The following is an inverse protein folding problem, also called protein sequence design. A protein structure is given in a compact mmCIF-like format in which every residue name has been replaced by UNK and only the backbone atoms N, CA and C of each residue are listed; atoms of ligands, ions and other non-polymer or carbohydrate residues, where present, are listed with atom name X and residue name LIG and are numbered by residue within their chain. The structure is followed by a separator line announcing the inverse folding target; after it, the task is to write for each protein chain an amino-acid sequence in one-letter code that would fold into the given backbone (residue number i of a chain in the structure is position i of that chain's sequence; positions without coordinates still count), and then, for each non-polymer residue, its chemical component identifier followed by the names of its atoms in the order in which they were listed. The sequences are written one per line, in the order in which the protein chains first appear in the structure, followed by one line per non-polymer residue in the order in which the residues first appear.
data_IF_459639375587
#
_entry.id   IF_459639375587
#
_cell.length_a   1.000
_cell.length_b   1.000
_cell.length_c   1.000
_cell.angle_alpha   90.00
_cell.angle_beta   90.00
_cell.angle_gamma   90.00
#
_symmetry.space_group_name_H-M   'P 1'
#
loop_
_entity.id
_entity.type
_entity.pdbx_description
1 polymer ?
#
# COMPACT_ATOMS: atom_id res chain seq x y z
N UNK A 1 -33.21 10.16 -2.29
CA UNK A 1 -32.84 8.97 -2.29
C UNK A 1 -31.08 8.77 -2.71
N UNK A 2 -30.54 9.37 -2.89
CA UNK A 2 -28.97 9.36 -3.36
C UNK A 2 -28.35 9.33 -2.06
N UNK A 3 -28.30 9.40 -0.97
CA UNK A 3 -27.48 9.67 0.37
C UNK A 3 -27.29 7.57 0.75
N UNK A 4 -28.74 7.10 0.55
CA UNK A 4 -28.46 5.48 1.14
C UNK A 4 -27.91 4.42 0.66
N UNK A 5 -27.79 4.96 -1.09
CA UNK A 5 -26.79 4.25 -2.46
C UNK A 5 -25.70 4.41 -2.09
N UNK A 6 -25.14 5.25 -2.03
CA UNK A 6 -23.63 5.78 -1.68
C UNK A 6 -23.28 4.91 -0.20
N UNK A 7 -23.87 4.32 0.81
CA UNK A 7 -23.80 3.80 1.63
C UNK A 7 -23.51 2.36 1.68
N UNK A 8 -24.36 1.88 0.81
CA UNK A 8 -23.90 0.43 0.42
C UNK A 8 -23.10 0.03 -0.55
N UNK A 9 -21.90 0.59 -0.72
CA UNK A 9 -20.99 0.98 -1.69
C UNK A 9 -19.99 0.62 -1.24
N UNK A 10 -19.74 1.46 0.03
CA UNK A 10 -18.52 1.90 0.67
C UNK A 10 -18.31 0.51 1.61
N UNK A 11 -16.73 0.36 1.35
CA UNK A 11 -16.52 -0.76 2.25
C UNK A 11 -15.37 -0.26 3.83
N UNK A 12 -14.76 0.43 3.50
CA UNK A 12 -14.20 1.34 4.48
C UNK A 12 -14.60 2.68 4.35
N UNK A 13 -15.09 3.75 5.58
CA UNK A 13 -15.02 4.94 5.80
C UNK A 13 -14.64 5.21 7.06
N UNK A 14 -13.69 5.99 6.72
CA UNK A 14 -12.53 7.36 7.73
C UNK A 14 -13.47 8.16 8.33
N UNK A 15 -13.93 9.01 8.94
CA UNK A 15 -14.60 10.22 9.64
C UNK A 15 -13.42 10.86 10.60
N UNK A 16 -13.10 11.89 9.83
CA UNK A 16 -12.30 12.71 11.16
C UNK A 16 -11.23 12.29 12.16
N UNK A 17 -10.68 11.52 12.15
CA UNK A 17 -9.70 10.24 12.83
C UNK A 17 -8.79 10.80 13.52
N UNK A 18 -9.10 10.74 14.83
CA UNK A 18 -7.59 11.31 15.54
C UNK A 18 -7.51 10.38 16.75
N UNK A 19 -5.94 10.22 16.96
CA UNK A 19 -5.22 9.69 17.66
C UNK A 19 -3.93 10.14 17.95
N UNK A 20 -3.60 10.16 19.37
CA UNK A 20 -2.23 10.93 20.16
C UNK A 20 -2.08 9.84 21.62
N UNK A 21 -0.85 9.58 21.49
CA UNK A 21 -0.33 8.68 22.47
C UNK A 21 0.12 9.01 23.45
N UNK A 22 0.34 8.95 24.83
CA UNK A 22 0.77 9.51 25.94
C UNK A 22 2.04 10.35 26.11
N UNK A 23 2.75 9.37 25.10
CA UNK A 23 4.41 10.35 25.13
C UNK A 23 4.46 10.32 23.75
N UNK A 24 3.81 10.94 23.25
CA UNK A 24 3.86 11.10 21.99
C UNK A 24 4.07 12.89 21.78
N UNK A 25 5.21 13.46 21.27
CA UNK A 25 4.75 15.21 20.65
C UNK A 25 3.49 15.40 20.03
N UNK A 26 3.07 14.63 19.00
CA UNK A 26 2.60 15.10 17.88
C UNK A 26 1.28 14.10 17.72
N UNK A 27 0.43 13.91 17.06
CA UNK A 27 -0.37 13.32 16.98
C UNK A 27 -0.50 12.14 15.70
N UNK A 28 -0.65 10.90 15.97
CA UNK A 28 -0.30 9.55 15.07
C UNK A 28 -1.44 10.05 13.82
N UNK A 29 -2.61 10.48 14.47
CA UNK A 29 -3.75 10.81 13.34
C UNK A 29 -4.37 12.29 13.71
N UNK A 30 -4.32 12.99 12.54
CA UNK A 30 -4.91 14.03 13.11
C UNK A 30 -6.13 14.61 11.70
N UNK A 31 -7.12 14.59 12.31
CA UNK A 31 -8.47 14.67 11.04
C UNK A 31 -8.48 14.00 9.94
N UNK A 32 -7.84 12.30 9.86
CA UNK A 32 -7.87 11.39 8.66
C UNK A 32 -9.44 11.44 8.40
N UNK A 33 -9.86 11.50 7.00
CA UNK A 33 -10.98 11.38 6.42
C UNK A 33 -10.78 11.08 5.09
N UNK A 34 -11.17 9.31 4.74
CA UNK A 34 -11.26 8.94 3.16
C UNK A 34 -12.74 8.01 3.38
N UNK A 35 -12.81 7.68 1.96
CA UNK A 35 -13.69 6.43 2.07
C UNK A 35 -13.22 4.72 1.21
N UNK A 36 -13.14 4.18 1.35
CA UNK A 36 -12.74 3.16 0.08
C UNK A 36 -14.10 2.24 -0.24
N UNK A 37 -14.15 2.58 -1.79
CA UNK A 37 -15.24 1.19 -2.42
C UNK A 37 -15.13 -0.21 -2.52
N UNK A 38 -16.42 -0.97 -2.30
CA UNK A 38 -16.43 -2.35 -2.17
C UNK A 38 -16.05 -2.43 -3.77
N UNK A 39 -15.18 -3.72 -3.38
CA UNK A 39 -14.18 -4.69 -4.72
C UNK A 39 -12.79 -3.31 -5.68
N UNK A 40 -12.92 -2.25 -4.17
CA UNK A 40 -11.78 -1.43 -4.40
C UNK A 40 -10.03 -2.09 -4.28
N UNK A 41 -9.30 -2.16 -5.26
CA UNK A 41 -7.87 -2.35 -4.75
C UNK A 41 -7.51 -1.10 -4.15
N UNK A 42 -6.85 -1.01 -3.14
CA UNK A 42 -6.71 0.74 -2.68
C UNK A 42 -5.78 0.65 -1.78
N UNK A 43 -4.46 1.59 -2.48
CA UNK A 43 -3.23 1.88 -1.45
C UNK A 43 -3.70 2.90 -0.39
N UNK A 44 -2.56 2.52 0.44
CA UNK A 44 -2.43 3.80 1.77
C UNK A 44 -1.25 3.84 2.32
N UNK A 45 -0.35 4.57 1.55
CA UNK A 45 0.91 5.02 1.61
C UNK A 45 1.44 5.74 2.28
N UNK A 46 2.91 6.00 2.91
CA UNK A 46 3.30 7.19 3.84
C UNK A 46 4.51 6.57 4.18
N UNK A 47 5.28 7.80 4.74
CA UNK A 47 6.73 7.39 5.39
C UNK A 47 6.36 6.47 6.91
N UNK A 48 7.42 6.02 7.30
CA UNK A 48 7.71 5.71 8.83
C UNK A 48 6.82 6.30 10.00
N UNK A 49 5.88 6.13 10.85
CA UNK A 49 5.83 7.04 11.51
C UNK A 49 4.53 8.09 10.76
N UNK A 50 3.92 7.85 9.75
CA UNK A 50 3.02 8.93 9.01
C UNK A 50 1.09 8.56 9.70
N UNK A 51 0.84 7.15 10.73
CA UNK A 51 0.14 7.02 10.83
C UNK A 51 -0.98 6.04 10.64
N UNK A 52 0.03 4.89 9.60
CA UNK A 52 -0.58 4.14 8.83
C UNK A 52 -0.87 2.92 9.75
N UNK A 53 -0.03 2.34 10.57
CA UNK A 53 -0.54 1.14 11.30
C UNK A 53 -1.29 1.71 12.67
N UNK A 54 -1.78 2.88 13.16
CA UNK A 54 -2.51 3.29 14.14
C UNK A 54 -3.96 3.50 13.78
N UNK A 55 -3.71 4.18 12.14
CA UNK A 55 -4.82 4.23 11.30
C UNK A 55 -5.74 2.06 11.09
N UNK A 56 -4.62 1.19 10.52
CA UNK A 56 -5.23 -0.15 10.56
C UNK A 56 -5.37 -0.32 12.05
N UNK A 57 -4.81 -0.26 13.03
CA UNK A 57 -4.92 -0.81 14.33
C UNK A 57 -6.19 -0.09 14.61
N UNK A 58 -6.59 0.62 14.10
CA UNK A 58 -8.78 1.22 14.63
C UNK A 58 -8.98 0.91 14.24
N UNK A 59 -8.86 0.69 12.97
CA UNK A 59 -10.30 0.02 11.41
C UNK A 59 -10.20 -1.51 12.50
N UNK A 60 -9.07 -1.97 12.88
CA UNK A 60 -9.30 -3.40 13.60
C UNK A 60 -10.42 -3.53 14.77
N UNK A 61 -10.12 -1.98 15.44
CA UNK A 61 -10.96 -2.16 16.90
C UNK A 61 -10.09 -2.45 17.80
N UNK A 62 -8.51 -2.68 17.41
CA UNK A 62 -7.28 -2.92 18.22
C UNK A 62 -7.00 -1.30 19.20
N UNK A 63 -6.93 -0.10 18.04
CA UNK A 63 -6.54 1.21 18.82
C UNK A 63 -8.45 1.72 19.09
N UNK A 64 -8.21 2.51 19.63
CA UNK A 64 -9.49 3.56 19.99
C UNK A 64 -9.16 4.46 19.95
N UNK A 65 -9.77 5.42 18.89
CA UNK A 65 -9.37 7.15 18.37
C UNK A 65 -9.94 7.92 19.57
N UNK A 66 -9.30 8.77 19.65
CA UNK A 66 -9.05 10.03 20.81
C UNK A 66 -10.93 10.87 20.01
N UNK A 67 -11.25 10.84 19.13
CA UNK A 67 -12.31 12.04 18.06
C UNK A 67 -12.63 10.93 16.64
N UNK A 68 -13.31 11.30 16.08
CA UNK A 68 -14.00 10.43 15.15
C UNK A 68 -14.52 9.15 15.40
N UNK A 69 -14.34 8.64 14.11
CA UNK A 69 -15.03 6.91 13.03
C UNK A 69 -14.49 6.34 12.32
N UNK A 70 -14.41 4.94 12.66
CA UNK A 70 -14.32 4.27 11.25
C UNK A 70 -15.32 3.17 11.68
N UNK A 71 -15.84 2.94 9.95
CA UNK A 71 -16.55 2.19 9.63
C UNK A 71 -16.42 0.68 8.56
N UNK A 72 -16.50 -0.53 8.95
CA UNK A 72 -16.42 -1.18 7.92
C UNK A 72 -17.84 -1.86 7.65
N UNK A 73 -17.97 -1.78 6.28
CA UNK A 73 -19.75 -1.98 5.38
C UNK A 73 -20.98 -1.75 6.34
N UNK A 74 -20.57 0.04 6.18
CA UNK A 74 -21.46 1.23 7.23
C UNK A 74 -21.50 0.66 8.47
N UNK A 75 -20.95 -0.38 9.34
CA UNK A 75 -20.84 -0.64 10.47
C UNK A 75 -19.44 0.05 11.38
N UNK A 76 -19.87 0.93 12.84
CA UNK A 76 -19.08 1.33 13.58
C UNK A 76 -18.12 0.09 13.92
N UNK A 77 -16.96 0.23 13.90
CA UNK A 77 -16.15 -0.43 14.89
C UNK A 77 -15.89 -0.54 15.98
N UNK A 78 -16.04 0.58 16.70
CA UNK A 78 -16.12 0.32 18.12
C UNK A 78 -17.65 0.20 19.08
N UNK A 79 -18.46 0.59 18.13
CA UNK A 79 -19.87 0.09 18.17
C UNK A 79 -19.74 -1.39 18.36
N UNK A 80 -19.71 -1.85 16.93
CA UNK A 80 -20.02 -2.97 16.43
C UNK A 80 -19.15 -4.13 16.57
N UNK A 81 -18.13 -3.84 17.23
CA UNK A 81 -16.42 -5.19 16.52
C UNK A 81 -16.74 -6.75 16.39
N UNK A 82 -17.94 -7.11 17.06
CA UNK A 82 -18.38 -8.48 16.49
C UNK A 82 -18.12 -8.58 14.84
N UNK A 83 -18.96 -7.59 14.21
CA UNK A 83 -19.77 -7.46 13.03
C UNK A 83 -17.87 -7.26 11.94
N UNK A 84 -17.56 -6.06 13.08
CA UNK A 84 -16.52 -5.77 12.08
C UNK A 84 -15.29 -6.65 11.91
N UNK A 85 -14.96 -7.53 12.77
CA UNK A 85 -14.20 -7.91 12.96
C UNK A 85 -14.23 -9.43 11.86
N UNK A 86 -15.33 -9.91 12.48
CA UNK A 86 -15.69 -10.72 11.02
C UNK A 86 -15.93 -10.47 9.30
N UNK A 87 -15.94 -8.66 9.21
CA UNK A 87 -15.65 -8.33 8.08
C UNK A 87 -14.60 -8.32 7.42
N UNK A 88 -13.44 -8.11 8.27
CA UNK A 88 -12.14 -7.72 7.87
C UNK A 88 -11.08 -9.04 7.91
N UNK A 89 -10.23 -9.32 7.10
CA UNK A 89 -9.12 -10.20 7.53
C UNK A 89 -7.99 -9.33 7.30
N UNK A 90 -6.98 -9.83 8.55
CA UNK A 90 -6.00 -8.21 8.15
C UNK A 90 -4.59 -8.90 8.41
N UNK A 91 -3.34 -8.63 7.84
CA UNK A 91 -2.15 -9.86 8.19
C UNK A 91 -1.37 -7.98 8.20
N UNK A 92 -1.42 -8.20 9.42
CA UNK A 92 -0.07 -7.15 10.31
C UNK A 92 1.35 -7.50 9.83
N UNK A 93 1.82 -6.59 10.40
CA UNK A 93 3.17 -6.09 10.00
C UNK A 93 4.38 -7.08 10.68
N UNK A 94 3.78 -7.36 11.93
CA UNK A 94 4.46 -8.17 13.00
C UNK A 94 4.09 -9.68 12.49
N UNK A 95 5.41 -10.31 12.50
CA UNK A 95 4.91 -12.06 12.92
C UNK A 95 4.92 -12.34 14.00
N UNK A 96 3.78 -12.91 14.53
CA UNK A 96 3.43 -13.33 15.58
C UNK A 96 2.91 -14.89 15.74
N UNK A 97 3.49 -15.93 15.91
CA UNK A 97 2.53 -16.84 16.48
C UNK A 97 2.36 -17.72 17.10
N UNK A 98 1.77 -19.13 18.15
CA UNK A 98 1.95 -20.15 18.80
C UNK A 98 2.80 -20.91 17.87
N UNK A 99 3.80 -21.40 18.98
CA UNK A 99 5.08 -21.60 18.42
C UNK A 99 4.46 -23.31 18.35
N UNK A 100 4.14 -24.21 19.08
CA UNK A 100 3.29 -24.67 19.32
C UNK A 100 3.11 -25.93 18.04
N UNK A 101 1.74 -25.20 17.24
CA UNK A 101 0.99 -25.47 16.43
C UNK A 101 1.73 -25.67 14.79
N UNK A 102 1.18 -26.81 13.71
CA UNK A 102 1.40 -26.99 12.73
C UNK A 102 0.60 -25.57 12.26
N UNK A 103 1.01 -25.53 10.87
CA UNK A 103 0.79 -24.66 10.06
C UNK A 103 -1.22 -25.24 9.73
N UNK A 104 -1.49 -26.33 9.21
CA UNK A 104 -2.84 -26.95 9.46
C UNK A 104 -3.77 -26.81 10.80
N UNK A 105 -2.68 -26.74 11.84
CA UNK A 105 -3.60 -26.66 12.93
C UNK A 105 -3.94 -25.38 13.74
N UNK A 106 -3.02 -24.22 12.98
CA UNK A 106 -2.77 -22.78 13.33
C UNK A 106 -4.33 -22.22 11.97
N UNK A 107 -4.43 -22.73 10.76
CA UNK A 107 -5.69 -22.27 10.49
C UNK A 107 -6.85 -22.92 10.44
N UNK A 108 -6.82 -24.04 11.26
CA UNK A 108 -8.26 -24.81 12.06
C UNK A 108 -8.81 -24.19 12.99
N UNK A 109 -7.52 -23.90 14.34
CA UNK A 109 -7.79 -22.80 15.33
C UNK A 109 -8.45 -21.79 14.75
N UNK A 110 -7.50 -20.89 13.96
CA UNK A 110 -7.96 -19.69 13.10
C UNK A 110 -9.63 -19.68 12.89
N UNK A 111 -10.25 -20.61 12.02
CA UNK A 111 -11.44 -21.17 11.37
C UNK A 111 -12.51 -21.48 12.56
N UNK A 112 -11.95 -21.69 13.49
CA UNK A 112 -12.99 -21.79 14.49
C UNK A 112 -13.10 -20.46 15.56
N UNK A 113 -12.35 -19.73 15.98
CA UNK A 113 -12.74 -18.69 16.26
C UNK A 113 -13.50 -17.65 15.26
N UNK A 114 -13.60 -17.86 14.24
CA UNK A 114 -14.83 -17.31 13.54
C UNK A 114 -16.21 -18.36 13.45
N UNK A 115 -15.81 -19.13 14.19
CA UNK A 115 -16.94 -20.58 14.53
C UNK A 115 -17.33 -21.09 12.72
N UNK A 116 -16.51 -21.00 12.12
CA UNK A 116 -16.65 -22.06 10.52
C UNK A 116 -15.98 -23.40 11.08
N UNK A 117 -16.85 -24.27 10.94
CA UNK A 117 -16.65 -26.12 11.24
C UNK A 117 -16.21 -26.34 9.50
N UNK A 118 -15.47 -27.00 9.73
CA UNK A 118 -14.98 -27.95 8.71
C UNK A 118 -14.94 -27.19 7.05
N UNK A 119 -13.54 -26.74 7.53
CA UNK A 119 -12.86 -25.17 6.20
C UNK A 119 -11.79 -25.91 5.60
N UNK A 120 -11.78 -26.98 5.38
CA UNK A 120 -10.69 -27.96 4.91
C UNK A 120 -10.33 -27.61 3.60
N UNK A 121 -11.18 -27.85 2.89
CA UNK A 121 -11.33 -27.44 1.57
C UNK A 121 -10.49 -26.00 1.28
N UNK A 122 -10.82 -25.03 2.12
CA UNK A 122 -10.79 -23.87 1.53
C UNK A 122 -9.30 -23.49 2.17
N UNK A 123 -9.25 -24.63 3.34
CA UNK A 123 -7.67 -23.95 3.93
C UNK A 123 -6.78 -24.89 2.77
N UNK A 124 -6.96 -25.69 2.35
CA UNK A 124 -6.06 -26.70 1.32
C UNK A 124 -5.77 -25.87 0.16
N UNK A 125 -6.81 -25.10 -0.21
CA UNK A 125 -6.99 -23.92 -1.81
C UNK A 125 -5.61 -22.81 -0.69
N UNK A 126 -6.19 -22.25 0.15
CA UNK A 126 -4.98 -21.30 1.08
C UNK A 126 -3.60 -21.75 0.49
N UNK A 127 -3.37 -22.76 1.53
CA UNK A 127 -1.82 -23.38 1.88
C UNK A 127 -1.49 -23.66 -0.40
N UNK A 128 -2.04 -24.09 -0.53
CA UNK A 128 -2.08 -24.79 -2.26
C UNK A 128 -1.53 -23.15 -2.63
N UNK A 129 -1.93 -22.25 -2.76
CA UNK A 129 -1.81 -20.61 -3.30
C UNK A 129 -0.42 -20.16 -2.83
N UNK A 130 -0.60 -19.95 -1.52
CA UNK A 130 0.38 -19.67 -0.72
C UNK A 130 2.00 -20.55 -1.07
N UNK A 131 1.79 -21.53 -1.96
CA UNK A 131 2.95 -22.69 -1.69
C UNK A 131 3.44 -22.88 -0.40
N UNK A 132 2.46 -23.65 0.35
CA UNK A 132 3.09 -23.93 1.90
C UNK A 132 2.52 -25.63 2.08
N UNK A 133 2.28 -26.28 0.90
CA UNK A 133 2.03 -27.44 0.40
C UNK A 133 2.31 -28.72 1.34
N UNK A 134 3.70 -28.64 0.69
CA UNK A 134 4.80 -29.53 1.49
C UNK A 134 5.17 -28.68 2.74
N UNK A 135 4.59 -28.10 3.59
CA UNK A 135 5.01 -27.65 5.00
C UNK A 135 3.16 -27.89 6.00
N UNK A 136 2.51 -28.10 5.21
CA UNK A 136 1.46 -28.09 6.01
C UNK A 136 1.33 -28.68 7.06
N UNK A 137 1.95 -29.82 7.61
CA UNK A 137 2.11 -30.58 8.74
C UNK A 137 3.06 -29.92 9.95
N UNK A 138 4.03 -29.28 9.13
CA UNK A 138 4.97 -28.54 10.10
C UNK A 138 5.10 -27.51 10.77
N UNK A 139 5.46 -27.56 12.44
CA UNK A 139 5.30 -26.54 13.01
C UNK A 139 5.92 -25.30 12.51
N UNK A 140 5.38 -24.31 12.60
CA UNK A 140 5.17 -22.38 11.89
C UNK A 140 6.70 -22.31 13.16
N UNK A 141 6.62 -22.79 14.01
CA UNK A 141 7.91 -22.01 14.93
C UNK A 141 9.12 -22.29 14.06
N UNK A 142 8.99 -23.85 13.02
CA UNK A 142 10.22 -24.19 11.75
C UNK A 142 10.16 -23.38 10.87
N UNK A 143 9.40 -22.88 10.54
CA UNK A 143 9.16 -22.07 9.31
C UNK A 143 9.91 -20.63 9.01
N UNK A 144 10.57 -20.71 7.59
CA UNK A 144 11.37 -19.60 7.44
C UNK A 144 10.61 -18.01 7.75
N UNK A 145 11.06 -16.73 7.65
CA UNK A 145 10.33 -15.35 7.65
C UNK A 145 9.28 -15.54 7.20
N UNK A 146 9.71 -15.71 5.45
CA UNK A 146 8.95 -15.24 4.45
C UNK A 146 7.47 -16.48 4.62
N UNK A 147 7.74 -18.26 5.12
CA UNK A 147 7.17 -18.83 5.23
C UNK A 147 5.92 -18.74 6.30
N UNK A 148 6.57 -18.10 7.33
CA UNK A 148 6.10 -17.49 8.48
C UNK A 148 4.98 -16.38 7.84
N UNK A 149 5.51 -15.67 6.99
CA UNK A 149 4.34 -14.62 6.65
C UNK A 149 3.42 -14.98 5.47
N UNK A 150 3.46 -15.83 5.05
CA UNK A 150 2.68 -16.64 4.37
C UNK A 150 1.23 -17.36 4.59
N UNK A 151 1.83 -18.01 6.39
CA UNK A 151 1.06 -18.61 6.86
C UNK A 151 -0.27 -16.99 7.61
N UNK A 152 0.52 -16.01 8.20
CA UNK A 152 -0.14 -14.97 8.48
C UNK A 152 -1.18 -14.40 7.30
N UNK A 153 -0.96 -14.63 5.95
CA UNK A 153 -2.18 -13.80 5.25
C UNK A 153 -2.95 -15.19 5.44
N UNK A 154 -2.94 -16.57 4.87
CA UNK A 154 -3.64 -17.76 5.09
C UNK A 154 -4.51 -17.36 6.11
N UNK A 155 -4.29 -17.08 7.55
CA UNK A 155 -5.03 -16.90 8.74
C UNK A 155 -5.54 -15.76 8.66
N UNK A 156 -5.20 -14.76 8.19
CA UNK A 156 -6.30 -13.64 7.49
C UNK A 156 -7.38 -14.06 6.22
N UNK A 157 -7.19 -14.90 5.51
CA UNK A 157 -8.19 -15.19 4.85
C UNK A 157 -9.00 -16.68 4.77
N UNK A 158 -8.88 -16.93 5.96
CA UNK A 158 -9.78 -18.10 6.51
C UNK A 158 -11.27 -18.17 6.59
N UNK A 159 -11.63 -17.12 6.78
CA UNK A 159 -12.91 -16.99 6.81
C UNK A 159 -13.84 -16.36 6.21
N UNK A 160 -13.14 -15.89 4.80
CA UNK A 160 -13.13 -15.39 3.25
C UNK A 160 -13.85 -14.41 3.52
N UNK A 161 -12.98 -12.89 4.23
CA UNK A 161 -13.74 -12.04 4.30
C UNK A 161 -13.43 -10.69 3.45
N UNK A 162 -15.02 -10.04 3.37
CA UNK A 162 -15.05 -9.12 2.17
C UNK A 162 -13.85 -7.99 2.13
N UNK A 163 -13.37 -7.51 3.30
CA UNK A 163 -11.96 -6.61 3.31
C UNK A 163 -11.13 -7.31 3.53
N UNK A 164 -10.23 -6.93 3.00
CA UNK A 164 -8.48 -7.57 3.44
C UNK A 164 -7.70 -6.27 3.12
N UNK A 165 -6.99 -6.14 4.61
CA UNK A 165 -6.16 -5.67 4.60
C UNK A 165 -4.64 -6.21 5.03
N UNK A 166 -3.61 -5.61 4.61
CA UNK A 166 -2.31 -6.51 3.86
C UNK A 166 -1.04 -5.03 4.54
N UNK A 167 -0.88 -5.18 5.64
CA UNK A 167 0.36 -3.82 6.56
C UNK A 167 1.77 -4.89 6.06
N UNK A 168 2.37 -4.35 5.19
CA UNK A 168 3.38 -4.93 4.37
C UNK A 168 3.89 -6.32 3.83
N UNK A 169 2.81 -6.96 3.39
CA UNK A 169 2.59 -8.31 3.08
C UNK A 169 3.80 -9.11 2.36
N UNK A 170 4.64 -8.01 1.55
CA UNK A 170 5.63 -8.64 0.75
C UNK A 170 7.12 -8.22 1.57
N UNK A 171 7.11 -7.59 2.92
CA UNK A 171 8.49 -7.47 3.33
C UNK A 171 9.58 -8.69 3.81
N UNK A 172 10.44 -8.87 3.47
CA UNK A 172 10.88 -9.41 3.58
C UNK A 172 10.53 -11.43 2.80
N UNK A 173 10.16 -11.15 1.61
CA UNK A 173 9.84 -12.18 0.76
C UNK A 173 10.91 -12.09 -0.44
N UNK A 174 10.71 -12.82 -1.03
CA UNK A 174 11.86 -12.64 -2.32
C UNK A 174 10.68 -13.03 -3.37
N UNK A 175 11.35 -12.65 -4.62
CA UNK A 175 10.90 -11.72 -5.97
C UNK A 175 9.78 -13.04 -6.77
N UNK A 176 9.94 -13.62 -6.47
CA UNK A 176 8.97 -14.83 -7.39
C UNK A 176 8.10 -14.93 -6.28
N UNK A 177 8.55 -15.47 -5.27
CA UNK A 177 7.08 -15.35 -4.22
C UNK A 177 6.20 -14.66 -3.93
N UNK A 178 6.85 -13.20 -3.87
CA UNK A 178 5.93 -11.94 -4.03
C UNK A 178 5.04 -11.75 -5.14
N UNK A 179 5.65 -12.16 -6.56
CA UNK A 179 4.56 -12.33 -7.79
C UNK A 179 3.44 -13.62 -7.47
N UNK A 180 3.49 -14.71 -7.03
CA UNK A 180 2.87 -15.37 -6.27
C UNK A 180 1.63 -14.58 -5.66
N UNK A 181 2.26 -13.97 -4.81
CA UNK A 181 1.48 -13.54 -3.58
C UNK A 181 0.16 -12.27 -4.27
N UNK A 182 0.95 -11.38 -4.96
CA UNK A 182 0.08 -10.52 -5.81
C UNK A 182 -0.73 -10.85 -6.91
N UNK A 183 -0.65 -12.17 -7.22
CA UNK A 183 -1.10 -13.14 -8.58
C UNK A 183 -2.62 -13.67 -7.85
N UNK A 184 -2.49 -13.72 -6.52
CA UNK A 184 -3.69 -14.28 -5.28
C UNK A 184 -4.70 -13.08 -4.98
N UNK A 185 -3.85 -12.04 -4.38
CA UNK A 185 -4.65 -11.25 -4.36
C UNK A 185 -5.54 -10.22 -5.55
N UNK A 186 -4.69 -10.60 -6.75
CA UNK A 186 -5.75 -9.82 -8.12
C UNK A 186 -6.77 -10.99 -8.26
N UNK A 187 -6.43 -12.38 -7.85
CA UNK A 187 -7.95 -12.72 -7.99
C UNK A 187 -8.99 -12.92 -7.07
N UNK A 188 -8.62 -12.71 -5.86
CA UNK A 188 -9.58 -12.52 -4.79
C UNK A 188 -10.17 -10.78 -4.87
N UNK A 189 -9.46 -10.01 -5.30
CA UNK A 189 -10.22 -8.94 -6.11
C UNK A 189 -11.35 -8.81 -7.08
N UNK A 190 -10.63 -9.87 -8.12
CA UNK A 190 -11.52 -10.36 -9.12
C UNK A 190 -12.90 -10.49 -8.76
N UNK A 191 -12.93 -11.67 -7.47
CA UNK A 191 -14.07 -12.22 -6.95
C UNK A 191 -14.68 -11.32 -6.30
N UNK A 192 -14.36 -9.83 -5.77
CA UNK A 192 -14.97 -8.84 -5.46
C UNK A 192 -13.96 -8.34 -4.20
N UNK A 193 -13.37 -8.88 -3.97
CA UNK A 193 -12.84 -8.86 -2.33
C UNK A 193 -12.57 -7.25 -2.32
N UNK A 194 -12.79 -6.74 -1.26
CA UNK A 194 -11.77 -5.20 -1.11
C UNK A 194 -10.56 -5.43 -0.14
N UNK A 195 -8.99 -4.58 -1.33
CA UNK A 195 -8.30 -5.23 -0.70
C UNK A 195 -7.62 -3.83 -0.41
N UNK A 196 -6.84 -3.37 0.77
CA UNK A 196 -6.43 -2.34 1.29
C UNK A 196 -4.83 -2.72 1.74
N UNK A 197 -4.05 -2.09 0.35
CA UNK A 197 -2.79 -2.74 1.31
C UNK A 197 -1.64 -1.39 1.41
N UNK A 198 -0.51 -1.40 2.43
CA UNK A 198 0.15 -0.83 2.57
C UNK A 198 1.37 -1.35 2.20
N UNK A 199 2.43 -0.07 1.55
CA UNK A 199 3.87 -1.13 1.29
C UNK A 199 4.37 0.02 1.04
N UNK A 200 5.96 -0.03 1.54
CA UNK A 200 7.13 1.05 0.82
C UNK A 200 7.92 0.36 -0.01
N UNK A 201 7.34 -0.55 -1.16
CA UNK A 201 7.33 -0.73 -2.36
C UNK A 201 6.69 0.11 -3.34
N UNK A 202 6.71 0.96 -3.80
CA UNK A 202 6.17 2.26 -4.41
C UNK A 202 5.08 1.93 -5.98
N UNK A 203 6.17 0.85 -6.57
CA UNK A 203 6.09 0.08 -7.22
C UNK A 203 4.78 -0.95 -7.58
N UNK A 204 4.39 -1.88 -6.29
CA UNK A 204 3.53 -2.75 -6.04
C UNK A 204 1.94 -1.94 -5.61
N UNK A 205 2.39 -0.08 -4.97
CA UNK A 205 1.13 0.20 -5.30
C UNK A 205 1.01 0.96 -6.75
N UNK A 206 1.59 1.04 -7.47
CA UNK A 206 1.15 1.98 -8.92
C UNK A 206 0.77 0.51 -9.70
N UNK A 207 1.50 -0.37 -9.39
CA UNK A 207 0.87 -2.12 -9.90
C UNK A 207 -1.00 -2.12 -9.67
N UNK A 208 -0.82 -2.30 -8.76
CA UNK A 208 -1.93 -2.78 -8.27
C UNK A 208 -3.28 -2.36 -7.49
N UNK A 209 -2.73 -0.31 -7.43
CA UNK A 209 -3.71 -0.10 -6.84
C UNK A 209 -4.36 0.85 -7.31
N UNK A 210 -5.99 1.01 -7.78
CA UNK A 210 -7.22 1.83 -8.80
C UNK A 210 -6.63 3.57 -7.98
N UNK A 211 -6.70 3.50 -6.52
CA UNK A 211 -6.79 4.82 -6.00
C UNK A 211 -5.71 4.95 -4.81
N UNK A 212 -4.85 5.66 -4.61
CA UNK A 212 -3.86 6.03 -3.80
C UNK A 212 -4.47 6.89 -2.47
N UNK A 213 -4.75 6.71 -1.12
CA UNK A 213 -4.36 7.57 0.29
C UNK A 213 -2.87 7.56 0.02
N UNK A 214 -2.11 9.09 0.93
CA UNK A 214 -0.90 9.04 1.42
C UNK A 214 -1.12 10.09 2.45
N UNK A 215 -0.77 9.50 3.70
CA UNK A 215 -0.57 9.92 4.96
C UNK A 215 0.83 10.62 5.24
N UNK A 216 0.56 11.53 5.85
CA UNK A 216 1.85 12.18 6.04
C UNK A 216 1.73 13.32 7.45
N UNK A 217 2.42 12.92 8.23
CA UNK A 217 2.32 13.94 9.66
C UNK A 217 1.30 13.14 10.61
N UNK A 218 0.46 12.07 10.25
CA UNK A 218 -1.09 11.92 10.74
C UNK A 218 -2.18 12.29 10.09
N UNK A 219 -2.11 13.16 8.95
CA UNK A 219 -2.86 13.84 8.02
C UNK A 219 -2.91 12.97 6.40
N UNK A 220 -3.95 13.58 6.24
CA UNK A 220 -4.23 12.83 4.28
C UNK A 220 -3.75 14.03 3.76
N UNK A 221 -2.07 13.47 2.91
CA UNK A 221 -1.40 14.62 1.97
C UNK A 221 -2.28 14.54 0.76
N UNK A 222 -2.84 13.70 0.19
CA UNK A 222 -3.56 13.00 -0.82
C UNK A 222 -4.25 12.11 -1.02
N UNK A 223 -5.10 12.24 -2.04
CA UNK A 223 -6.20 10.97 -1.72
C UNK A 223 -6.50 11.29 -3.28
N UNK A 224 -6.18 10.21 -4.73
CA UNK A 224 -6.62 10.18 -5.86
C UNK A 224 -6.43 8.96 -6.63
N UNK A 225 -7.04 8.49 -7.68
CA UNK A 225 -5.98 7.78 -8.70
C UNK A 225 -5.09 7.87 -8.97
N UNK A 226 -4.99 6.40 -8.96
CA UNK A 226 -2.82 6.63 -9.30
C UNK A 226 -2.65 7.09 -10.74
N UNK A 227 -2.94 7.06 -11.31
CA UNK A 227 -3.14 7.39 -12.93
C UNK A 227 -3.23 9.43 -12.55
N UNK A 228 -4.21 9.59 -11.50
CA UNK A 228 -4.02 10.73 -11.62
C UNK A 228 -3.13 11.70 -10.49
N UNK A 229 -2.85 10.90 -9.69
CA UNK A 229 -1.48 11.10 -8.83
C UNK A 229 -0.35 11.40 -9.23
N UNK A 230 -0.28 10.29 -10.73
CA UNK A 230 1.21 10.18 -11.92
C UNK A 230 0.97 11.27 -12.33
N UNK A 231 0.05 11.57 -13.00
CA UNK A 231 -0.60 12.55 -14.01
C UNK A 231 -0.32 14.21 -13.31
N UNK A 232 -0.39 14.10 -11.91
CA UNK A 232 -0.47 15.75 -11.33
C UNK A 232 0.89 15.98 -10.98
N UNK A 233 1.18 15.15 -10.54
CA UNK A 233 3.13 15.15 -10.41
C UNK A 233 4.07 14.73 -11.51
N UNK A 234 3.82 14.52 -12.52
CA UNK A 234 4.39 14.03 -13.76
C UNK A 234 4.38 15.15 -14.62
N UNK A 235 5.54 15.56 -14.76
CA UNK A 235 6.29 15.72 -16.03
C UNK A 235 6.74 14.52 -16.69
N UNK A 236 7.05 14.30 -17.78
CA UNK A 236 7.99 13.25 -18.77
C UNK A 236 8.84 13.64 -18.19
N UNK A 237 10.56 12.73 -17.96
CA UNK A 237 11.61 12.71 -17.31
C UNK A 237 12.31 12.02 -18.37
N UNK A 238 13.54 12.99 -18.90
CA UNK A 238 14.36 12.85 -19.62
C UNK A 238 15.64 12.39 -18.47
N UNK A 239 16.46 11.33 -18.74
CA UNK A 239 17.51 10.77 -17.70
C UNK A 239 18.54 10.85 -18.81
N UNK A 240 19.55 11.45 -18.39
CA UNK A 240 21.18 10.90 -19.15
C UNK A 240 22.10 11.06 -18.57
N UNK A 241 23.07 10.30 -19.55
CA UNK A 241 24.52 10.42 -18.93
C UNK A 241 25.38 11.98 -19.62
N UNK A 242 25.83 12.72 -19.09
CA UNK A 242 26.69 13.67 -19.55
C UNK A 242 28.09 13.36 -19.82
N UNK A 243 28.36 12.92 -20.80
CA UNK A 243 29.88 12.35 -21.36
C UNK A 243 31.09 13.57 -21.31
N UNK A 244 30.35 15.01 -21.83
CA UNK A 244 31.55 15.87 -21.91
C UNK A 244 30.54 17.05 -22.32
N UNK A 245 30.89 18.45 -21.74
CA UNK A 245 30.04 19.84 -22.27
C UNK A 245 29.96 19.63 -21.06
N UNK A 246 28.91 21.06 -21.36
CA UNK A 246 27.87 22.00 -19.89
C UNK A 246 26.57 21.65 -20.18
N UNK A 247 25.96 21.62 -19.32
CA UNK A 247 24.57 21.70 -19.50
C UNK A 247 23.40 22.89 -20.13
N UNK A 248 22.63 22.96 -20.91
CA UNK A 248 22.20 24.07 -21.34
C UNK A 248 21.25 24.72 -20.23
N UNK A 249 21.61 26.29 -20.17
CA UNK A 249 20.36 27.03 -19.30
C UNK A 249 19.17 27.26 -20.41
N UNK A 250 18.02 26.57 -19.88
CA UNK A 250 16.93 26.82 -20.91
C UNK A 250 15.57 27.59 -20.23
N UNK A 251 15.21 28.12 -20.25
CA UNK A 251 13.81 28.87 -19.62
C UNK A 251 13.17 27.64 -19.38
N UNK A 252 12.39 27.28 -18.45
CA UNK A 252 11.43 26.50 -17.83
C UNK A 252 11.95 24.74 -17.65
N UNK A 253 13.50 24.80 -18.01
CA UNK A 253 13.72 23.35 -17.75
C UNK A 253 14.61 23.31 -16.70
N UNK A 254 14.78 22.97 -15.47
CA UNK A 254 15.78 22.41 -14.74
C UNK A 254 16.47 21.19 -14.45
N UNK A 255 17.78 21.41 -14.75
CA UNK A 255 18.09 19.83 -14.66
C UNK A 255 18.48 19.69 -13.33
N UNK A 256 18.21 18.59 -12.81
CA UNK A 256 18.63 17.70 -11.74
C UNK A 256 19.93 16.84 -11.41
N UNK A 257 20.79 17.00 -11.20
CA UNK A 257 22.07 15.71 -11.17
C UNK A 257 21.44 14.40 -9.87
N UNK A 258 21.93 13.19 -10.93
CA UNK A 258 21.21 11.76 -10.15
C UNK A 258 22.83 11.68 -9.32
N UNK A 259 22.36 11.61 -7.88
CA UNK A 259 23.54 11.25 -7.21
C UNK A 259 24.95 11.48 -6.99
N UNK A 260 26.22 11.09 -7.05
CA UNK A 260 27.58 11.46 -7.48
C UNK A 260 27.73 11.46 -9.04
N UNK A 261 27.02 10.47 -9.66
CA UNK A 261 27.24 10.55 -10.96
C UNK A 261 27.36 11.55 -12.13
N UNK A 262 27.64 11.26 -13.25
CA UNK A 262 27.30 12.10 -14.08
C UNK A 262 26.10 11.88 -15.23
N UNK A 263 24.90 11.73 -14.00
CA UNK A 263 23.50 11.14 -14.50
C UNK A 263 22.68 12.79 -14.21
N UNK A 264 22.22 12.91 -15.34
CA UNK A 264 20.96 13.93 -15.15
C UNK A 264 19.62 13.50 -15.32
N UNK A 265 18.76 14.54 -14.92
CA UNK A 265 17.55 14.67 -15.11
C UNK A 265 16.69 15.42 -15.36
N UNK A 266 15.43 15.87 -16.08
CA UNK A 266 14.93 16.79 -16.50
C UNK A 266 13.87 16.55 -16.20
N UNK A 267 13.00 17.21 -15.85
CA UNK A 267 11.36 17.46 -16.01
C UNK A 267 10.59 17.99 -17.17
N UNK A 268 9.94 17.85 -17.66
CA UNK A 268 9.11 18.77 -18.64
C UNK A 268 7.71 18.07 -18.89
N UNK A 269 6.48 19.13 -19.11
CA UNK A 269 5.23 18.97 -19.50
C UNK A 269 5.27 18.14 -20.60
N UNK A 270 3.84 17.34 -20.09
CA UNK A 270 3.46 16.39 -21.57
C UNK A 270 3.10 17.22 -22.57
N UNK A 271 2.96 18.20 -22.94
CA UNK A 271 2.85 19.40 -23.87
C UNK A 271 3.96 19.85 -24.51
N UNK A 272 4.89 19.72 -23.68
CA UNK A 272 6.22 19.82 -23.96
C UNK A 272 6.88 19.17 -25.29
N UNK A 273 7.59 20.24 -26.44
CA UNK A 273 8.15 19.06 -27.29
C UNK A 273 9.34 18.95 -26.50
N UNK A 274 9.62 17.38 -26.31
CA UNK A 274 11.06 16.64 -26.06
C UNK A 274 12.33 17.42 -27.24
N UNK A 275 11.98 17.10 -28.71
CA UNK A 275 12.94 17.62 -29.26
C UNK A 275 13.73 19.11 -28.62
N UNK A 276 13.08 19.99 -28.17
CA UNK A 276 13.75 21.29 -28.12
C UNK A 276 15.05 20.78 -27.12
N UNK A 277 14.40 19.85 -25.96
CA UNK A 277 15.20 20.22 -24.42
C UNK A 277 16.66 19.22 -25.66
N UNK A 278 16.46 18.42 -26.59
CA UNK A 278 17.58 17.49 -26.99
C UNK A 278 18.55 17.99 -28.19
N UNK A 279 17.68 18.89 -28.41
CA UNK A 279 18.49 19.77 -29.85
C UNK A 279 19.31 20.56 -28.94
N UNK A 280 18.98 21.53 -27.93
CA UNK A 280 19.94 22.39 -27.05
C UNK A 280 20.68 21.39 -26.11
N UNK A 281 20.28 20.15 -25.94
CA UNK A 281 20.93 19.37 -24.88
C UNK A 281 22.50 18.93 -26.23
N UNK A 282 22.06 18.75 -26.84
CA UNK A 282 22.85 18.33 -28.67
C UNK A 282 24.18 19.38 -28.88
N UNK A 283 23.28 20.53 -28.75
CA UNK A 283 24.52 22.06 -28.89
C UNK A 283 25.54 22.27 -27.92
N UNK A 284 25.17 21.53 -26.96
CA UNK A 284 26.09 21.92 -25.70
C UNK A 284 26.90 20.96 -24.83
N UNK A 285 26.30 19.88 -25.34
CA UNK A 285 27.24 18.52 -24.39
C UNK A 285 26.79 17.11 -25.59
N UNK A 286 27.90 16.18 -24.81
CA UNK A 286 27.94 14.95 -25.91
C UNK A 286 27.43 14.30 -24.40
N UNK A 287 26.38 13.39 -24.90
CA UNK A 287 25.11 12.97 -23.69
C UNK A 287 25.07 11.54 -24.38
N UNK A 288 25.31 10.20 -23.01
CA UNK A 288 25.19 8.54 -23.32
C UNK A 288 23.65 8.43 -22.87
N UNK A 289 23.23 7.54 -23.06
CA UNK A 289 22.39 6.58 -22.42
C UNK A 289 21.04 7.64 -22.11
N UNK A 290 20.36 8.17 -23.14
CA UNK A 290 19.11 8.92 -23.27
C UNK A 290 17.78 7.75 -23.00
N UNK A 291 17.05 8.01 -21.27
CA UNK A 291 15.91 7.38 -20.95
C UNK A 291 15.24 8.47 -20.95
N UNK A 292 13.65 7.95 -21.46
CA UNK A 292 12.30 8.74 -21.54
C UNK A 292 11.15 8.22 -20.39
N UNK A 293 10.97 8.40 -19.09
CA UNK A 293 10.37 7.85 -18.62
C UNK A 293 9.44 8.64 -18.18
N UNK A 294 8.18 7.97 -17.55
CA UNK A 294 7.34 8.66 -16.97
C UNK A 294 7.59 8.58 -15.24
N UNK A 295 6.96 9.96 -14.37
CA UNK A 295 7.28 10.14 -13.24
C UNK A 295 6.80 8.65 -12.38
N UNK A 296 7.64 8.09 -11.50
CA UNK A 296 6.95 6.83 -10.47
C UNK A 296 6.55 7.72 -9.30
N UNK A 297 5.71 6.99 -8.86
CA UNK A 297 5.07 7.20 -7.62
C UNK A 297 5.96 7.23 -6.29
N UNK A 298 7.58 6.87 -6.28
CA UNK A 298 8.70 7.37 -5.70
C UNK A 298 8.69 9.27 -5.67
N UNK A 299 8.65 9.34 -6.97
CA UNK A 299 8.75 10.90 -7.11
C UNK A 299 7.50 11.63 -6.34
N UNK A 300 6.55 11.26 -6.91
CA UNK A 300 5.39 12.22 -5.95
C UNK A 300 5.37 12.18 -4.55
N UNK A 301 5.79 10.64 -4.41
CA UNK A 301 5.73 10.51 -2.89
C UNK A 301 6.99 11.47 -2.18
N UNK A 302 8.32 11.65 -2.80
CA UNK A 302 9.09 12.36 -2.45
C UNK A 302 8.64 13.91 -1.91
N UNK A 303 7.64 14.57 -3.20
CA UNK A 303 7.74 15.82 -3.44
C UNK A 303 6.22 16.00 -2.48
N UNK A 304 5.52 14.91 -1.97
CA UNK A 304 4.60 15.29 -0.78
C UNK A 304 4.91 15.00 0.35
N UNK A 305 6.07 14.65 0.55
CA UNK A 305 7.03 14.54 2.31
C UNK A 305 7.50 15.41 2.36
N UNK A 306 8.61 15.99 1.12
CA UNK A 306 9.43 16.76 1.26
C UNK A 306 8.82 18.35 1.45
N UNK A 307 7.84 18.12 0.76
CA UNK A 307 6.99 19.93 0.47
C UNK A 307 6.64 20.47 2.24
N UNK A 308 6.49 19.67 3.27
CA UNK A 308 6.37 19.99 4.41
C UNK A 308 7.91 20.37 5.55
N UNK A 309 8.97 20.52 4.68
CA UNK A 309 10.21 20.84 5.27
C UNK A 309 10.65 22.10 4.86
N UNK A 310 10.07 22.89 4.09
CA UNK A 310 10.79 24.27 3.81
C UNK A 310 9.64 25.28 5.04
N UNK A 311 11.11 26.11 5.51
CA UNK A 311 10.85 26.90 6.36
C UNK A 311 9.90 27.96 6.01
#
# INVERSE_FOLDING_TARGET
MSSKESENSTALRVLNLRKTYKAAAAPALDGVTFEVGQGEFFGLLGPNGAGKSTLIGTVAGLVKPDAGSAYILGRDTVKEPRFTKMAVGIVPQEITFDPFFTVRETLRLQSGFYGIRHNDIWISTLISRLGLSDKINEKVSRLSGGMKRRVLIAQALVHKPPVIILDEPTAGVDVELRHRIWDFMQELHAHGHTIILTTHYLEEAQSLCGRIALLNGGKLAALDTTKALLSRFSGKRLRFTLRSGSLPIIEDFVFERIGQTNDYAVSYRNDTDILTVLQALQSTARIDDIHTGESSLEEVFLRLTNSDNRP
#
